data_IF_711475204020
#
_entry.id   IF_711475204020
#
_cell.length_a   1.000
_cell.length_b   1.000
_cell.length_c   1.000
_cell.angle_alpha   90.00
_cell.angle_beta   90.00
_cell.angle_gamma   90.00
#
_symmetry.space_group_name_H-M   'P 1'
#
loop_
_entity.id
_entity.type
_entity.pdbx_description
1 polymer ?
#
# COMPACT_ATOMS: atom_id res chain seq x y z
N UNK A 1 12.87 -7.50 -1.12
CA UNK A 1 12.50 -6.24 -0.16
C UNK A 1 11.03 -6.82 0.72
N UNK A 2 11.45 -6.62 1.94
CA UNK A 2 9.53 -6.49 2.74
C UNK A 2 9.52 -5.25 2.64
N UNK A 3 8.22 -4.65 3.21
CA UNK A 3 7.38 -3.79 3.52
C UNK A 3 8.56 -2.89 4.54
N UNK A 4 9.00 -3.38 5.52
CA UNK A 4 9.78 -2.91 6.56
C UNK A 4 11.26 -2.53 6.18
N UNK A 5 11.51 -2.93 5.33
CA UNK A 5 13.12 -2.79 4.39
C UNK A 5 12.49 -1.04 3.87
N UNK A 6 11.40 -1.04 2.96
CA UNK A 6 11.27 -0.04 2.29
C UNK A 6 11.39 1.22 3.07
N UNK A 7 10.76 1.03 4.17
CA UNK A 7 10.44 2.71 5.35
C UNK A 7 12.07 2.52 5.87
N UNK A 8 12.62 2.03 5.15
CA UNK A 8 14.22 2.80 5.98
C UNK A 8 15.11 3.81 4.97
N UNK A 9 13.87 3.64 3.56
CA UNK A 9 14.70 4.44 2.31
C UNK A 9 14.75 5.76 2.84
N UNK A 10 15.72 6.39 2.59
CA UNK A 10 15.32 8.42 2.34
C UNK A 10 14.42 8.88 1.28
N UNK A 11 14.09 8.23 0.55
CA UNK A 11 12.57 8.34 -0.21
C UNK A 11 11.43 8.20 -0.30
N UNK A 12 11.74 7.24 0.91
CA UNK A 12 10.36 7.07 1.56
C UNK A 12 9.27 7.84 1.94
N UNK A 13 10.06 8.30 2.70
CA UNK A 13 8.68 10.00 3.14
C UNK A 13 8.12 10.72 1.93
N UNK A 14 9.09 11.20 0.64
CA UNK A 14 8.48 11.71 -0.06
C UNK A 14 7.55 10.27 -0.90
N UNK A 15 7.39 9.47 -1.37
CA UNK A 15 6.49 8.28 -1.27
C UNK A 15 5.28 8.39 -0.84
N UNK A 16 5.61 8.59 0.57
CA UNK A 16 4.40 8.61 1.17
C UNK A 16 3.89 9.95 0.72
N UNK A 17 4.32 11.12 0.60
CA UNK A 17 3.19 12.18 0.60
C UNK A 17 3.09 12.38 -1.14
N UNK A 18 3.91 12.13 -1.71
CA UNK A 18 3.13 12.10 -3.20
C UNK A 18 1.89 11.00 -3.58
N UNK A 19 2.07 9.66 -2.76
CA UNK A 19 0.90 8.84 -2.91
C UNK A 19 0.10 9.54 -1.86
N UNK A 20 0.06 10.40 -0.91
CA UNK A 20 -1.12 10.84 -0.46
C UNK A 20 -2.12 11.69 -1.11
N UNK A 21 -1.16 12.29 -2.15
CA UNK A 21 -1.30 13.39 -2.50
C UNK A 21 -2.72 13.10 -4.05
N UNK A 22 -2.40 11.41 -4.33
CA UNK A 22 -3.51 11.24 -5.23
C UNK A 22 -4.53 11.18 -4.51
N UNK A 23 -5.68 11.46 -5.75
CA UNK A 23 -7.16 11.69 -5.63
C UNK A 23 -7.54 10.45 -5.21
N UNK A 24 -7.64 9.12 -5.98
CA UNK A 24 -7.57 7.83 -5.80
C UNK A 24 -7.60 7.14 -4.17
N UNK A 25 -6.39 7.58 -3.70
CA UNK A 25 -5.76 6.95 -2.81
C UNK A 25 -6.77 6.40 -1.65
N UNK A 26 -7.14 7.33 -1.33
CA UNK A 26 -8.34 6.93 0.03
C UNK A 26 -9.24 5.23 -0.33
N UNK A 27 -9.81 5.31 -1.78
CA UNK A 27 -10.94 4.34 -2.06
C UNK A 27 -10.17 3.44 -2.56
N UNK A 28 -8.54 3.24 -3.22
CA UNK A 28 -8.13 2.21 -2.87
C UNK A 28 -7.48 1.69 -1.72
N UNK A 29 -6.78 2.40 -1.27
CA UNK A 29 -6.56 1.77 0.65
C UNK A 29 -8.14 1.05 1.11
N UNK A 30 -9.20 2.00 1.15
CA UNK A 30 -10.52 1.71 1.54
C UNK A 30 -10.81 0.18 0.78
N UNK A 31 -10.85 0.01 -0.65
CA UNK A 31 -11.19 -1.81 -1.33
C UNK A 31 -10.13 -2.28 -1.16
N UNK A 32 -9.00 -1.96 -0.84
CA UNK A 32 -7.71 -3.36 -0.31
C UNK A 32 -8.44 -3.80 0.83
N UNK A 33 -8.35 -2.72 2.17
CA UNK A 33 -8.51 -3.23 3.01
C UNK A 33 -9.87 -4.55 2.96
N UNK A 34 -10.83 -3.87 2.64
CA UNK A 34 -12.54 -4.63 2.72
C UNK A 34 -12.62 -5.47 1.72
N UNK A 35 -11.93 -5.48 0.69
CA UNK A 35 -12.42 -6.89 -0.21
C UNK A 35 -10.80 -7.50 -0.44
N UNK A 36 -9.80 -6.98 -0.59
CA UNK A 36 -8.60 -7.50 -1.45
C UNK A 36 -8.01 -8.17 -0.61
N UNK A 37 -8.24 -7.73 0.96
CA UNK A 37 -7.11 -8.60 1.88
C UNK A 37 -7.94 -9.70 2.45
N UNK A 38 -9.51 -9.25 2.41
CA UNK A 38 -10.11 -10.30 3.05
C UNK A 38 -10.08 -11.58 2.20
N UNK A 39 -10.48 -11.52 0.39
CA UNK A 39 -9.84 -12.68 0.04
C UNK A 39 -8.35 -13.16 -0.74
N UNK A 40 -7.09 -12.22 0.00
CA UNK A 40 -6.03 -12.65 -0.42
C UNK A 40 -5.29 -11.59 0.69
N UNK A 41 -4.89 -12.44 2.00
CA UNK A 41 -4.28 -11.94 2.58
C UNK A 41 -3.07 -11.64 3.09
N UNK A 42 -2.53 -12.60 2.29
CA UNK A 42 -0.86 -12.48 1.86
C UNK A 42 -0.20 -11.90 0.59
N UNK A 43 -1.70 -11.08 0.18
CA UNK A 43 -0.72 -10.17 -1.35
C UNK A 43 0.11 -9.26 -1.17
N UNK A 44 1.31 -9.63 -2.61
CA UNK A 44 2.43 -8.64 -2.57
C UNK A 44 1.89 -7.31 -2.79
N UNK A 45 2.96 -6.28 -2.88
CA UNK A 45 2.64 -4.98 -3.51
C UNK A 45 2.64 -5.20 -4.82
N UNK A 46 3.05 -5.79 -5.74
CA UNK A 46 3.74 -5.98 -6.88
C UNK A 46 2.12 -6.57 -7.56
N UNK A 47 1.40 -7.94 -6.72
CA UNK A 47 0.25 -7.95 -7.18
C UNK A 47 -0.84 -7.34 -7.21
N UNK A 48 -0.69 -6.42 -6.06
CA UNK A 48 -1.82 -5.45 -5.60
C UNK A 48 -2.01 -4.15 -6.31
N UNK A 49 -0.46 -4.07 -6.94
CA UNK A 49 -0.03 -2.94 -8.00
C UNK A 49 -1.18 -3.22 -9.39
N UNK A 50 -0.50 -4.49 -10.04
CA UNK A 50 -1.60 -5.12 -11.16
C UNK A 50 -2.94 -5.21 -11.19
N UNK A 51 -3.22 -5.95 -9.61
CA UNK A 51 -4.44 -6.40 -9.54
C UNK A 51 -5.33 -4.72 -9.71
N UNK A 52 -4.83 -3.97 -9.32
CA UNK A 52 -5.81 -2.67 -9.34
C UNK A 52 -5.28 -1.70 -10.44
N UNK A 53 -4.31 -1.71 -11.25
CA UNK A 53 -3.99 -1.01 -12.23
C UNK A 53 -3.16 0.15 -11.76
N UNK A 54 -2.65 0.44 -10.10
CA UNK A 54 -2.35 1.61 -9.77
C UNK A 54 -0.62 1.36 -9.87
N UNK A 55 0.25 2.54 -9.48
CA UNK A 55 1.90 2.42 -9.41
C UNK A 55 1.76 1.30 -8.14
N UNK A 56 3.03 1.17 -8.74
CA UNK A 56 4.04 0.35 -7.46
C UNK A 56 3.95 0.64 -6.22
N UNK A 57 4.56 1.75 -5.87
CA UNK A 57 4.52 2.79 -5.28
C UNK A 57 3.28 3.07 -3.89
N UNK A 58 2.20 3.63 -4.90
CA UNK A 58 1.04 3.14 -4.36
C UNK A 58 0.37 1.86 -3.19
N UNK A 59 0.72 0.61 -4.02
CA UNK A 59 0.28 -0.40 -3.07
C UNK A 59 1.14 -1.06 -2.36
N UNK A 60 2.81 -0.01 -2.48
CA UNK A 60 3.82 -0.30 -0.90
C UNK A 60 2.90 0.37 0.17
N UNK A 61 2.34 1.99 -0.07
CA UNK A 61 2.13 2.89 1.03
C UNK A 61 0.97 1.79 1.42
N UNK A 62 -0.43 1.52 0.77
CA UNK A 62 -1.28 1.05 1.10
C UNK A 62 -1.08 -0.05 1.90
N UNK A 63 -0.31 -1.31 1.48
CA UNK A 63 -0.10 -2.11 2.33
C UNK A 63 0.60 -2.20 3.45
N UNK A 64 1.27 -0.93 3.55
CA UNK A 64 2.54 -0.65 4.77
C UNK A 64 1.24 -0.20 6.03
N UNK A 65 0.39 0.58 5.26
CA UNK A 65 -0.39 1.28 6.51
C UNK A 65 -1.55 0.76 6.83
N UNK A 66 -2.01 -0.59 6.15
CA UNK A 66 -2.87 -1.44 6.66
C UNK A 66 -2.34 -2.42 7.64
N UNK A 67 -0.80 -2.58 6.92
CA UNK A 67 -0.51 -3.67 8.29
C UNK A 67 -0.23 -2.90 9.75
N UNK A 68 0.01 -1.50 9.58
CA UNK A 68 0.34 -0.75 10.75
C UNK A 68 -0.88 -0.88 11.57
N UNK A 69 -2.05 -0.19 11.13
CA UNK A 69 -3.03 -0.21 11.51
C UNK A 69 -3.56 -1.75 12.39
N UNK A 70 -3.94 -2.79 11.62
CA UNK A 70 -3.57 -4.01 12.43
C UNK A 70 -3.08 -4.23 13.71
N UNK A 71 -1.78 -3.86 13.92
CA UNK A 71 -0.98 -4.09 14.60
C UNK A 71 -1.51 -2.89 16.26
N UNK A 72 -1.66 -2.42 16.47
CA UNK A 72 -2.66 -1.75 17.00
C UNK A 72 -3.88 -2.36 17.71
#
# INVERSE_FOLDING_TARGET
MSLEEYTKEKLWPILVETVHAMVMYAHHKAYTREVILHEKPDITPQELASRLGIPMGEALVILYELKKETKV
#
